data_IF_354595219907
#
_entry.id   IF_354595219907
#
_cell.length_a   1.000
_cell.length_b   1.000
_cell.length_c   1.000
_cell.angle_alpha   90.00
_cell.angle_beta   90.00
_cell.angle_gamma   90.00
#
_symmetry.space_group_name_H-M   'P 1'
#
loop_
_entity.id
_entity.type
_entity.pdbx_description
1 polymer ?
#
# COMPACT_ATOMS: atom_id res chain seq x y z
N UNK A 1 -1.69 13.09 -8.63
CA UNK A 1 -0.92 12.44 -7.09
C UNK A 1 -0.26 11.88 -7.68
N UNK A 2 0.27 10.50 -6.79
CA UNK A 2 1.58 10.61 -7.09
C UNK A 2 2.58 10.12 -7.97
N UNK A 3 1.08 9.32 -9.37
CA UNK A 3 2.12 8.74 -11.01
C UNK A 3 2.71 10.30 -11.21
N UNK A 4 1.88 11.64 -11.20
CA UNK A 4 2.42 12.95 -12.11
C UNK A 4 3.88 12.80 -11.07
N UNK A 5 3.86 12.57 -9.59
CA UNK A 5 4.50 12.96 -8.76
C UNK A 5 6.04 12.53 -9.08
N UNK A 6 5.70 10.98 -9.38
CA UNK A 6 7.37 10.67 -9.59
C UNK A 6 7.83 10.54 -11.50
N UNK A 7 6.94 10.80 -11.95
CA UNK A 7 7.01 10.54 -13.07
C UNK A 7 8.12 12.66 -13.50
N UNK A 8 7.40 13.36 -13.10
CA UNK A 8 8.19 14.82 -13.19
C UNK A 8 9.21 14.80 -12.10
N UNK A 9 9.21 13.95 -11.05
CA UNK A 9 10.61 13.63 -10.08
C UNK A 9 11.69 13.08 -10.70
N UNK A 10 11.02 12.31 -11.90
CA UNK A 10 12.04 11.64 -12.72
C UNK A 10 12.74 12.26 -13.55
N UNK A 11 11.94 13.04 -14.22
CA UNK A 11 12.44 13.86 -15.02
C UNK A 11 13.15 15.23 -14.49
N UNK A 12 12.94 15.76 -13.34
CA UNK A 12 13.42 16.85 -12.50
C UNK A 12 14.95 16.15 -12.26
N UNK A 13 15.33 14.98 -11.59
CA UNK A 13 16.06 14.13 -11.34
C UNK A 13 17.39 14.06 -12.98
N UNK A 14 17.00 14.06 -13.92
CA UNK A 14 17.62 13.58 -14.89
C UNK A 14 18.14 14.88 -15.88
N UNK A 15 17.09 15.98 -15.85
CA UNK A 15 17.38 17.32 -16.13
C UNK A 15 18.41 18.29 -15.52
N UNK A 16 19.46 18.59 -16.42
CA UNK A 16 20.39 19.64 -15.88
C UNK A 16 21.65 18.61 -14.90
N UNK A 17 21.25 17.32 -14.84
CA UNK A 17 21.84 16.54 -13.75
C UNK A 17 21.25 16.90 -12.47
N UNK A 18 19.73 17.17 -12.10
CA UNK A 18 19.10 17.76 -10.95
C UNK A 18 18.55 19.05 -10.84
N UNK A 19 17.16 19.00 -10.86
CA UNK A 19 16.29 20.62 -10.54
C UNK A 19 15.90 20.48 -9.31
N UNK A 20 15.68 21.38 -8.54
CA UNK A 20 15.16 21.40 -7.51
C UNK A 20 13.18 21.25 -7.74
N UNK A 21 12.65 20.32 -7.08
CA UNK A 21 11.17 19.55 -6.68
C UNK A 21 10.68 20.35 -5.99
N UNK A 22 9.67 20.86 -6.45
CA UNK A 22 8.08 21.18 -4.64
C UNK A 22 7.52 20.20 -5.57
N UNK A 23 6.94 19.29 -4.44
CA UNK A 23 5.56 18.24 -4.56
C UNK A 23 4.51 18.79 -4.27
N UNK A 24 3.23 19.02 -4.62
CA UNK A 24 2.13 19.07 -4.26
C UNK A 24 1.18 18.40 -4.70
N UNK A 25 0.76 17.89 -3.35
CA UNK A 25 0.41 16.25 -3.19
C UNK A 25 -1.25 16.73 -3.24
N UNK A 26 -1.99 16.20 -4.63
CA UNK A 26 -3.84 16.29 -4.60
C UNK A 26 -3.88 14.93 -4.14
N UNK A 27 -3.76 14.35 -3.98
CA UNK A 27 -4.45 12.72 -4.06
C UNK A 27 -4.26 12.08 -1.90
N UNK A 28 -5.38 11.91 -1.47
CA UNK A 28 -5.14 10.99 0.06
C UNK A 28 -3.65 10.15 -0.14
N UNK A 29 -3.86 9.42 -1.27
CA UNK A 29 -2.71 8.47 -1.35
C UNK A 29 -1.25 9.14 -1.98
N UNK A 30 -1.57 10.65 -1.96
CA UNK A 30 0.06 11.17 -2.32
C UNK A 30 0.21 11.81 -1.30
N UNK A 31 -0.27 12.27 -0.51
CA UNK A 31 -0.54 13.48 1.17
C UNK A 31 -0.10 12.48 1.94
N UNK A 32 -0.58 11.20 2.08
CA UNK A 32 -0.10 10.19 3.06
C UNK A 32 0.85 8.90 2.96
N UNK A 33 1.38 8.86 1.56
CA UNK A 33 2.77 7.91 1.22
C UNK A 33 3.43 8.91 -0.22
N UNK A 34 2.93 8.72 -1.05
CA UNK A 34 3.72 8.79 -2.59
C UNK A 34 5.05 10.17 -2.62
N UNK A 35 4.51 11.19 -1.83
CA UNK A 35 4.64 12.57 -2.11
C UNK A 35 5.50 12.60 -0.99
N UNK A 36 5.83 11.68 -0.04
CA UNK A 36 6.79 11.65 0.96
C UNK A 36 8.35 10.83 1.01
N UNK A 37 7.84 9.76 -0.09
CA UNK A 37 9.27 9.16 -1.01
C UNK A 37 9.97 9.76 -1.71
N UNK A 38 11.61 8.76 -1.41
CA UNK A 38 12.53 9.47 -2.35
C UNK A 38 12.18 8.25 -4.03
N UNK A 39 11.49 7.62 -4.04
CA UNK A 39 11.07 6.86 -5.18
C UNK A 39 10.52 8.21 -6.41
N UNK A 40 11.29 7.78 -7.92
CA UNK A 40 10.58 8.79 -8.53
C UNK A 40 11.00 7.56 -9.59
N UNK A 41 10.30 7.77 -10.41
CA UNK A 41 10.25 6.81 -11.86
C UNK A 41 8.55 6.56 -13.09
N UNK A 42 9.16 5.98 -13.81
CA UNK A 42 8.34 6.02 -15.00
C UNK A 42 8.00 4.43 -15.36
N UNK A 43 7.18 3.98 -15.87
CA UNK A 43 6.91 2.45 -16.32
C UNK A 43 7.32 2.16 -17.36
N UNK A 44 8.22 1.23 -17.65
CA UNK A 44 8.47 0.93 -19.30
C UNK A 44 8.71 -0.56 -19.24
N UNK A 45 8.60 -1.06 -20.69
CA UNK A 45 9.06 -2.58 -21.33
C UNK A 45 7.49 -3.04 -20.52
N UNK A 46 6.52 -2.15 -20.12
CA UNK A 46 5.51 -3.40 -19.50
C UNK A 46 5.58 -3.75 -18.07
N UNK A 47 6.35 -3.16 -17.61
CA UNK A 47 6.99 -3.37 -16.02
C UNK A 47 6.88 -1.87 -15.20
N UNK A 48 6.07 -2.11 -14.14
CA UNK A 48 5.48 -0.98 -12.87
C UNK A 48 7.59 -0.15 -12.59
N UNK A 49 7.45 0.63 -12.77
CA UNK A 49 8.40 1.66 -11.95
C UNK A 49 10.01 1.44 -12.10
N UNK A 50 9.71 1.11 -13.64
CA UNK A 50 11.24 0.37 -14.29
C UNK A 50 12.20 0.81 -14.06
N UNK A 51 12.52 2.28 -14.71
CA UNK A 51 13.16 3.51 -15.27
C UNK A 51 13.15 4.71 -14.24
N UNK A 52 14.11 4.75 -13.08
CA UNK A 52 13.78 5.28 -12.13
C UNK A 52 14.92 6.26 -11.05
N UNK A 53 14.65 6.48 -10.50
CA UNK A 53 15.76 7.42 -9.68
C UNK A 53 15.62 7.76 -8.10
N UNK A 54 16.59 7.27 -7.08
CA UNK A 54 16.40 7.78 -5.50
C UNK A 54 16.71 8.93 -5.42
N UNK A 55 15.47 10.27 -5.15
CA UNK A 55 15.85 11.91 -5.18
C UNK A 55 14.84 12.11 -4.27
N UNK A 56 15.59 13.50 -3.23
CA UNK A 56 14.39 13.87 -2.30
C UNK A 56 13.58 14.92 -2.50
N UNK A 57 12.44 15.73 -2.83
CA UNK A 57 11.88 16.90 -3.15
C UNK A 57 12.57 18.11 -2.51
N UNK A 58 12.51 19.01 -2.59
CA UNK A 58 13.00 20.23 -1.76
C UNK A 58 12.48 20.87 -0.92
N UNK A 59 10.63 20.51 -1.37
CA UNK A 59 9.83 20.56 -0.11
C UNK A 59 8.17 19.29 -0.67
N UNK A 60 7.63 18.89 0.35
CA UNK A 60 6.39 19.08 -0.27
C UNK A 60 5.31 19.95 0.81
N UNK A 61 3.94 19.72 -0.36
CA UNK A 61 2.98 20.71 0.37
C UNK A 61 1.65 19.69 0.01
N UNK A 62 0.74 19.64 1.09
CA UNK A 62 -0.22 18.95 1.35
C UNK A 62 -1.29 20.01 1.18
N UNK A 63 -1.80 20.27 0.29
CA UNK A 63 -3.44 20.81 0.72
C UNK A 63 -4.73 20.21 0.68
N UNK A 64 -5.30 20.33 2.13
CA UNK A 64 -6.39 19.96 2.74
C UNK A 64 -7.72 20.01 1.03
N UNK A 65 -7.81 21.34 0.63
CA UNK A 65 -8.74 21.91 -0.30
C UNK A 65 -8.50 21.18 -1.65
N UNK A 66 -7.34 20.93 -2.34
CA UNK A 66 -7.22 19.30 -3.40
C UNK A 66 -7.61 18.47 -3.00
N UNK A 67 -8.27 17.86 -1.96
CA UNK A 67 -8.86 16.64 -1.56
C UNK A 67 -10.40 17.01 -1.81
N UNK A 68 -11.29 17.90 -2.06
CA UNK A 68 -12.14 18.27 -2.21
C UNK A 68 -12.59 17.56 -3.49
N UNK A 69 -12.12 17.88 -4.37
CA UNK A 69 -12.19 17.34 -6.04
C UNK A 69 -12.62 15.85 -6.07
N UNK A 70 -11.98 15.32 -5.20
CA UNK A 70 -11.38 14.02 -5.52
C UNK A 70 -12.92 13.13 -5.96
N UNK A 71 -12.36 12.08 -6.83
CA UNK A 71 -13.42 11.01 -7.24
C UNK A 71 -13.72 10.08 -5.84
N UNK A 72 -14.88 9.20 -5.38
CA UNK A 72 -14.68 8.28 -4.71
C UNK A 72 -13.56 7.23 -4.14
N UNK A 73 -13.33 6.98 -5.34
CA UNK A 73 -12.15 5.92 -5.57
C UNK A 73 -10.48 6.65 -5.43
N UNK A 74 -10.38 7.44 -5.93
CA UNK A 74 -9.31 8.56 -5.36
C UNK A 74 -9.06 8.74 -3.87
N UNK A 75 -10.69 9.38 -3.43
CA UNK A 75 -10.32 9.30 -1.86
C UNK A 75 -9.85 8.57 -1.09
N UNK A 76 -10.95 7.37 -1.40
CA UNK A 76 -10.49 6.30 -0.42
C UNK A 76 -9.04 5.28 -0.22
N UNK A 77 -8.32 5.14 -1.84
CA UNK A 77 -7.13 5.44 -2.45
C UNK A 77 -5.71 5.47 -0.73
N UNK A 78 -5.90 6.49 -0.51
CA UNK A 78 -4.76 6.55 0.46
C UNK A 78 -5.06 6.06 1.78
N UNK A 79 -6.20 5.87 1.86
CA UNK A 79 -6.68 4.97 3.41
C UNK A 79 -6.30 3.65 3.33
N UNK A 80 -5.91 3.23 2.17
CA UNK A 80 -5.18 1.50 1.78
C UNK A 80 -3.60 1.54 2.87
N UNK A 81 -3.27 2.69 2.11
CA UNK A 81 -1.82 2.64 2.77
C UNK A 81 -1.63 3.54 4.32
N UNK A 82 -2.30 3.56 4.77
CA UNK A 82 -2.76 4.01 6.15
C UNK A 82 -3.00 3.26 6.58
N UNK A 83 -3.98 2.19 6.57
CA UNK A 83 -3.97 0.60 7.26
C UNK A 83 -2.84 0.17 7.62
N UNK A 84 -2.01 -0.49 6.09
CA UNK A 84 -0.87 -1.01 5.75
C UNK A 84 -0.15 -0.42 6.75
N UNK A 85 0.41 0.99 7.04
CA UNK A 85 1.12 1.69 7.56
C UNK A 85 1.05 1.42 8.79
N UNK A 86 -0.36 1.65 9.53
CA UNK A 86 -0.58 1.14 11.06
C UNK A 86 -0.86 -0.20 11.30
N UNK A 87 -0.94 -1.26 10.31
CA UNK A 87 -0.69 -2.47 10.94
C UNK A 87 0.67 -2.93 11.17
N UNK A 88 1.34 -2.15 10.43
CA UNK A 88 2.76 -2.73 10.18
C UNK A 88 3.59 -1.77 11.79
N UNK A 89 3.17 -0.20 12.15
CA UNK A 89 4.03 0.64 12.85
C UNK A 89 3.51 1.63 13.66
N UNK A 90 1.82 1.16 13.81
CA UNK A 90 0.91 2.19 14.63
C UNK A 90 -0.51 1.20 15.00
N UNK A 91 -0.28 1.08 16.40
CA UNK A 91 -1.41 -0.37 16.32
C UNK A 91 -2.70 0.83 17.01
N UNK A 92 -2.20 2.19 17.22
CA UNK A 92 -3.17 3.38 17.83
C UNK A 92 -3.57 4.28 16.44
N UNK A 93 -3.20 3.98 15.79
CA UNK A 93 -3.46 4.41 13.99
C UNK A 93 -4.54 3.64 13.76
N UNK A 94 -4.33 1.92 13.81
CA UNK A 94 -5.09 1.26 13.67
C UNK A 94 -6.21 0.98 13.94
N UNK A 95 -6.17 1.72 15.46
CA UNK A 95 -7.64 1.52 16.17
C UNK A 95 -8.55 2.39 16.58
N UNK A 96 -7.89 3.78 15.63
CA UNK A 96 -8.67 5.60 15.51
C UNK A 96 -9.08 4.82 14.10
N UNK A 97 -8.50 4.45 12.67
CA UNK A 97 -9.17 4.03 11.75
C UNK A 97 -10.42 3.42 11.74
N UNK A 98 -10.20 1.86 12.19
CA UNK A 98 -11.26 0.74 12.67
C UNK A 98 -12.39 1.47 13.21
N UNK A 99 -11.88 2.06 14.16
CA UNK A 99 -13.62 2.71 14.65
C UNK A 99 -14.23 3.91 13.88
N UNK A 100 -13.94 4.36 12.79
CA UNK A 100 -13.65 5.59 12.45
C UNK A 100 -14.39 5.40 10.36
N UNK A 101 -14.30 4.20 10.41
CA UNK A 101 -14.24 3.66 9.08
C UNK A 101 -15.56 4.51 8.00
N UNK A 102 -16.62 4.66 8.78
CA UNK A 102 -17.85 5.24 8.29
C UNK A 102 -17.16 6.91 7.96
N UNK A 103 -16.81 7.29 8.89
CA UNK A 103 -16.63 8.49 8.77
C UNK A 103 -15.41 8.81 7.63
N UNK A 104 -14.16 7.89 7.54
CA UNK A 104 -13.56 7.72 6.17
C UNK A 104 -14.44 8.19 5.01
N UNK A 105 -15.40 6.69 4.79
CA UNK A 105 -16.31 6.72 3.54
C UNK A 105 -16.88 7.96 3.60
N UNK A 106 -17.56 8.69 4.50
CA UNK A 106 -18.66 9.76 4.18
C UNK A 106 -17.85 10.87 4.26
N UNK A 107 -16.21 10.98 4.18
CA UNK A 107 -15.22 12.03 3.71
C UNK A 107 -15.55 13.00 5.09
N UNK A 108 -15.57 12.38 6.16
CA UNK A 108 -15.62 13.55 7.50
C UNK A 108 -14.13 13.70 7.31
N UNK A 109 -13.46 15.26 7.35
CA UNK A 109 -12.49 16.14 6.69
C UNK A 109 -11.94 16.12 8.29
N UNK A 110 -12.23 16.20 9.55
CA UNK A 110 -12.47 16.23 10.76
C UNK A 110 -11.66 14.48 11.46
N UNK A 111 -11.73 13.85 10.97
CA UNK A 111 -11.84 12.29 11.25
C UNK A 111 -10.88 12.07 9.53
N UNK A 112 -10.69 12.22 8.90
CA UNK A 112 -9.89 11.92 7.64
C UNK A 112 -8.54 12.67 8.10
N UNK A 113 -8.16 14.43 8.06
CA UNK A 113 -7.20 14.12 8.04
C UNK A 113 -6.06 14.03 8.88
N UNK A 114 -6.50 13.66 10.07
CA UNK A 114 -5.61 13.53 11.11
C UNK A 114 -4.74 11.78 10.73
N UNK A 115 -5.63 11.18 10.19
CA UNK A 115 -5.34 9.63 9.87
C UNK A 115 -3.75 10.34 8.50
N UNK A 116 -4.67 11.26 7.87
CA UNK A 116 -3.39 11.23 6.30
C UNK A 116 -2.60 11.51 6.92
N UNK A 117 -2.27 12.63 7.99
CA UNK A 117 -1.04 13.56 8.78
C UNK A 117 -0.66 12.56 9.53
N UNK A 118 -0.84 11.90 10.33
CA UNK A 118 -0.40 10.48 10.58
C UNK A 118 0.93 9.38 9.69
N UNK A 119 -0.11 9.53 9.23
CA UNK A 119 0.39 8.28 7.97
C UNK A 119 1.76 9.29 6.84
N UNK A 120 1.40 10.33 6.91
CA UNK A 120 2.33 10.71 6.14
C UNK A 120 3.45 10.93 7.35
N UNK A 121 3.70 11.11 8.58
CA UNK A 121 4.19 11.57 9.55
C UNK A 121 4.93 10.16 9.68
N UNK A 122 4.43 9.07 9.74
CA UNK A 122 5.13 7.39 9.96
C UNK A 122 6.41 7.26 8.69
N UNK A 123 5.46 7.37 7.33
CA UNK A 123 6.64 7.50 5.81
C UNK A 123 7.52 8.23 6.79
N UNK A 124 7.60 10.09 6.58
CA UNK A 124 8.64 10.86 6.80
C UNK A 124 9.58 10.13 7.74
N UNK A 125 9.20 9.69 8.86
CA UNK A 125 9.65 9.21 10.17
C UNK A 125 10.40 7.82 9.45
N UNK A 126 10.01 6.76 9.05
CA UNK A 126 10.56 6.11 8.44
C UNK A 126 12.17 6.24 7.46
N UNK A 127 11.56 7.35 6.37
CA UNK A 127 12.13 7.71 5.88
C UNK A 127 14.01 8.10 5.87
N UNK A 128 13.89 9.13 7.53
CA UNK A 128 14.73 10.09 7.78
C UNK A 128 15.15 9.23 8.93
N UNK A 129 14.96 8.56 9.68
CA UNK A 129 15.27 8.05 11.03
C UNK A 129 15.69 6.47 11.35
N UNK A 130 16.59 5.61 9.92
CA UNK A 130 16.65 4.61 9.84
C UNK A 130 16.06 3.58 8.44
N UNK A 131 14.96 3.86 8.16
CA UNK A 131 14.22 3.17 7.55
C UNK A 131 14.59 2.46 6.14
N UNK A 132 15.83 2.46 5.87
CA UNK A 132 16.46 2.54 4.54
C UNK A 132 16.17 3.35 2.98
N UNK A 133 16.02 4.31 3.08
CA UNK A 133 15.08 5.06 2.12
C UNK A 133 15.53 4.66 0.55
N UNK A 134 16.97 4.55 0.74
CA UNK A 134 17.92 3.94 -0.61
C UNK A 134 17.70 2.81 -0.87
N UNK A 135 16.76 1.69 -0.42
CA UNK A 135 16.14 0.59 -0.16
C UNK A 135 17.34 -0.40 -0.85
N UNK A 136 18.40 -0.28 -0.01
CA UNK A 136 19.72 -0.74 -0.21
C UNK A 136 19.63 -2.43 0.50
N UNK A 137 18.97 -2.36 1.61
CA UNK A 137 18.48 -3.95 2.25
C UNK A 137 17.48 -4.54 1.07
N UNK A 138 17.35 -5.87 1.45
CA UNK A 138 16.34 -6.48 0.76
C UNK A 138 15.24 -6.70 0.90
N UNK A 139 14.85 -6.03 2.29
CA UNK A 139 13.73 -5.61 2.95
C UNK A 139 13.08 -4.47 2.56
N UNK A 140 11.87 -4.79 2.39
CA UNK A 140 10.68 -3.70 1.67
C UNK A 140 9.72 -3.52 3.34
N UNK A 141 10.27 -2.72 4.10
CA UNK A 141 9.23 -2.88 5.55
C UNK A 141 7.95 -2.15 5.28
N UNK A 142 7.54 -1.63 4.67
CA UNK A 142 6.12 -0.77 3.95
C UNK A 142 5.51 -1.56 2.93
N UNK A 143 5.95 -2.99 2.40
CA UNK A 143 5.38 -4.05 1.04
C UNK A 143 4.62 -4.52 1.68
N UNK A 144 3.71 -4.62 2.60
CA UNK A 144 2.87 -5.84 2.82
C UNK A 144 1.66 -5.60 1.98
N UNK A 145 1.47 -6.61 1.38
CA UNK A 145 0.37 -6.94 0.69
C UNK A 145 0.45 -6.16 -0.91
N UNK A 146 2.10 -5.84 -1.08
CA UNK A 146 2.42 -4.98 -2.06
C UNK A 146 2.41 -6.27 -3.69
N UNK A 147 2.96 -7.55 -3.17
CA UNK A 147 3.62 -8.55 -4.24
C UNK A 147 2.09 -8.69 -4.73
N UNK A 148 0.93 -8.73 -4.29
CA UNK A 148 -0.31 -9.30 -4.91
C UNK A 148 -1.19 -8.09 -5.18
N UNK A 149 -0.65 -6.62 -4.70
CA UNK A 149 -1.14 -5.66 -5.09
C UNK A 149 -0.37 -5.67 -6.56
N UNK A 150 0.59 -5.27 -7.00
CA UNK A 150 1.20 -4.66 -7.83
C UNK A 150 0.73 -5.97 -9.03
N UNK A 151 0.73 -7.35 -9.02
CA UNK A 151 0.07 -8.03 -9.74
C UNK A 151 -0.74 -8.02 -10.12
N UNK A 152 -2.61 -7.55 -9.53
CA UNK A 152 -3.52 -7.50 -9.45
C UNK A 152 -3.55 -6.04 -10.22
N UNK A 153 -2.65 -4.94 -9.97
CA UNK A 153 -2.96 -3.84 -11.50
C UNK A 153 -2.70 -4.83 -12.93
N UNK A 154 -1.37 -5.28 -12.89
CA UNK A 154 -1.19 -6.06 -14.13
C UNK A 154 -2.14 -6.63 -14.43
N UNK A 155 -2.68 -7.81 -14.09
CA UNK A 155 -3.72 -8.76 -14.39
C UNK A 155 -4.96 -8.01 -14.89
N UNK A 156 -5.54 -6.69 -14.03
CA UNK A 156 -6.68 -6.50 -14.25
C UNK A 156 -7.10 -5.21 -15.41
N UNK A 157 -5.29 -4.96 -16.01
CA UNK A 157 -4.92 -3.59 -17.29
C UNK A 157 -5.33 -2.43 -16.58
N UNK A 158 -5.15 -2.40 -14.84
CA UNK A 158 -5.28 -0.91 -14.35
C UNK A 158 -6.70 -0.44 -14.25
N UNK A 159 -7.68 -1.67 -14.24
CA UNK A 159 -8.75 -1.66 -13.72
C UNK A 159 -8.82 -1.00 -12.41
N UNK A 160 -7.85 -2.10 -11.54
CA UNK A 160 -7.97 -1.83 -10.49
C UNK A 160 -6.73 -0.60 -10.12
N UNK A 161 -7.32 0.60 -9.15
CA UNK A 161 -6.50 2.06 -8.72
C UNK A 161 -5.36 0.76 -7.96
N UNK A 162 -4.06 1.71 -7.35
CA UNK A 162 -3.16 1.14 -6.56
C UNK A 162 -3.72 0.67 -5.00
N UNK A 163 -4.66 1.95 -4.55
CA UNK A 163 -5.09 1.86 -3.52
C UNK A 163 -6.13 0.95 -3.35
N UNK A 164 -6.71 0.27 -4.36
CA UNK A 164 -7.79 -0.81 -4.17
C UNK A 164 -7.30 -1.99 -4.46
N UNK A 165 -6.16 -2.29 -5.05
CA UNK A 165 -4.97 -3.52 -5.14
C UNK A 165 -4.23 -3.40 -3.83
N UNK A 166 -3.69 -2.69 -3.39
CA UNK A 166 -3.43 -2.62 -1.92
C UNK A 166 -4.60 -3.20 -1.18
N UNK A 167 -5.28 -2.62 -0.45
CA UNK A 167 -6.59 -3.24 -0.06
C UNK A 167 -6.47 -4.65 0.08
N UNK A 168 -6.99 -5.31 -1.10
CA UNK A 168 -6.86 -6.44 -1.62
C UNK A 168 -5.90 -7.35 -0.99
N UNK A 169 -4.42 -6.84 -1.64
CA UNK A 169 -3.07 -7.43 -1.33
C UNK A 169 -2.62 -7.21 0.63
N UNK A 170 -3.15 -6.78 1.26
CA UNK A 170 -3.24 -6.63 2.66
C UNK A 170 -4.54 -7.20 3.22
N UNK A 171 -5.59 -8.14 2.67
CA UNK A 171 -6.56 -8.82 2.95
C UNK A 171 -6.30 -10.33 2.86
N UNK A 172 -5.31 -10.05 1.47
CA UNK A 172 -4.45 -11.36 1.06
C UNK A 172 -3.88 -12.00 2.33
N UNK A 173 -2.86 -11.10 2.54
CA UNK A 173 -1.71 -11.29 3.45
C UNK A 173 -2.20 -11.49 4.96
N UNK A 174 -2.68 -10.86 5.59
CA UNK A 174 -3.39 -11.15 6.78
C UNK A 174 -4.57 -12.05 6.36
N UNK A 175 -5.09 -13.06 5.77
CA UNK A 175 -5.67 -13.94 5.59
C UNK A 175 -4.08 -15.14 5.94
N UNK A 176 -3.58 -15.16 4.77
CA UNK A 176 -2.38 -16.14 5.36
C UNK A 176 -1.87 -16.16 6.04
N UNK A 177 -1.58 -15.10 6.97
CA UNK A 177 -0.41 -14.70 8.20
C UNK A 177 -1.80 -15.59 9.36
N UNK A 178 -2.79 -15.63 9.37
CA UNK A 178 -4.01 -16.44 10.08
C UNK A 178 -3.88 -17.45 9.44
N UNK A 179 -3.58 -18.38 8.24
CA UNK A 179 -3.99 -19.31 8.28
C UNK A 179 -2.41 -20.44 8.68
N UNK A 180 -1.85 -19.34 9.04
CA UNK A 180 -0.39 -19.91 9.41
C UNK A 180 -0.09 -20.48 10.42
N UNK A 181 -1.03 -19.34 11.25
CA UNK A 181 -1.34 -19.13 12.74
C UNK A 181 -0.46 -18.60 13.51
N UNK A 182 -0.18 -17.12 12.82
CA UNK A 182 1.06 -15.96 13.58
C UNK A 182 -0.36 -14.80 13.94
N UNK A 183 -1.37 -14.82 13.18
CA UNK A 183 -2.58 -13.99 13.23
C UNK A 183 -3.21 -14.44 14.06
N UNK A 184 -4.26 -13.48 14.87
CA UNK A 184 -5.30 -14.49 15.62
C UNK A 184 -6.32 -14.04 15.02
N UNK A 185 -7.22 -14.85 15.19
CA UNK A 185 -8.69 -14.65 14.41
C UNK A 185 -9.70 -13.27 14.63
N UNK A 186 -9.06 -12.94 15.90
CA UNK A 186 -9.88 -11.78 16.42
C UNK A 186 -9.24 -10.68 15.41
N UNK A 187 -8.12 -10.26 15.21
CA UNK A 187 -6.94 -9.26 14.74
C UNK A 187 -7.25 -9.33 13.20
N UNK A 188 -7.29 -10.90 12.74
CA UNK A 188 -8.04 -11.41 10.83
C UNK A 188 -8.77 -10.65 10.70
N UNK A 189 -10.24 -10.55 11.15
CA UNK A 189 -11.32 -10.37 11.43
C UNK A 189 -11.51 -8.51 11.59
N UNK A 190 -10.83 -8.12 12.08
CA UNK A 190 -10.66 -6.54 12.52
C UNK A 190 -10.23 -5.97 11.43
N UNK A 191 -8.83 -6.56 10.45
CA UNK A 191 -8.44 -6.21 9.78
C UNK A 191 -9.28 -5.84 8.23
N UNK A 192 -10.09 -7.23 8.05
CA UNK A 192 -11.16 -7.41 6.73
C UNK A 192 -12.30 -6.35 7.43
N UNK A 193 -12.99 -6.16 8.41
CA UNK A 193 -13.55 -5.40 8.91
C UNK A 193 -13.58 -3.75 8.59
N UNK A 194 -12.12 -3.52 8.70
CA UNK A 194 -11.78 -2.27 8.70
C UNK A 194 -11.44 -1.87 7.46
N UNK A 195 -10.76 -2.58 6.49
CA UNK A 195 -11.01 -2.09 4.53
C UNK A 195 -12.11 -2.24 4.31
N UNK A 196 -13.33 -2.89 4.40
CA UNK A 196 -14.57 -2.88 4.23
C UNK A 196 -15.58 -2.00 5.00
N UNK A 197 -14.84 -1.53 5.94
CA UNK A 197 -15.84 -0.35 6.19
C UNK A 197 -15.56 1.22 5.73
N UNK A 198 -13.94 0.84 5.49
CA UNK A 198 -13.85 2.64 4.56
C UNK A 198 -14.25 2.14 3.54
N UNK A 199 -14.74 1.02 3.06
CA UNK A 199 -15.64 1.04 1.67
C UNK A 199 -14.31 -0.26 0.49
N UNK A 200 -13.46 -0.42 0.80
CA UNK A 200 -12.80 -1.35 -0.59
C UNK A 200 -13.50 -2.44 -0.58
N UNK A 201 -13.65 -2.98 -1.92
CA UNK A 201 -13.93 -4.33 -1.94
C UNK A 201 -12.65 -5.23 -1.61
N UNK A 202 -13.16 -6.67 -1.74
CA UNK A 202 -11.65 -7.32 -1.25
C UNK A 202 -11.18 -8.36 -2.43
N UNK A 203 -11.74 -8.22 -3.19
CA UNK A 203 -12.08 -9.05 -4.54
C UNK A 203 -12.17 -8.21 -5.83
N UNK A 204 -11.81 -9.27 -7.03
CA UNK A 204 -11.77 -8.78 -8.13
C UNK A 204 -11.91 -10.06 -9.28
N UNK A 205 -12.35 -9.69 -10.07
CA UNK A 205 -12.44 -10.78 -11.60
C UNK A 205 -11.29 -11.38 -11.50
N UNK A 206 -10.02 -10.77 -11.30
CA UNK A 206 -9.12 -11.73 -11.83
C UNK A 206 -8.04 -12.27 -10.19
N UNK A 207 -8.74 -11.86 -9.08
CA UNK A 207 -8.52 -12.67 -7.95
C UNK A 207 -8.97 -14.38 -7.99
N UNK A 208 -9.86 -14.07 -8.74
CA UNK A 208 -10.13 -15.86 -9.02
C UNK A 208 -9.53 -16.76 -10.12
N UNK A 209 -8.15 -15.94 -10.80
CA UNK A 209 -6.70 -16.46 -11.26
C UNK A 209 -5.87 -16.40 -10.09
N UNK A 210 -6.28 -17.47 -9.26
CA UNK A 210 -5.10 -17.58 -7.98
C UNK A 210 -3.71 -17.94 -8.40
N UNK A 211 -3.81 -18.81 -9.56
CA UNK A 211 -2.44 -19.34 -9.45
C UNK A 211 -1.54 -18.07 -10.77
N UNK A 212 -2.20 -17.65 -11.23
CA UNK A 212 -1.95 -16.34 -12.49
C UNK A 212 -1.36 -15.49 -11.10
N UNK A 213 -1.83 -15.02 -9.96
CA UNK A 213 -1.59 -13.84 -9.25
C UNK A 213 -0.51 -14.74 -8.39
N UNK A 214 -0.61 -15.91 -7.91
CA UNK A 214 0.59 -16.29 -7.21
C UNK A 214 1.76 -16.10 -7.68
N UNK A 215 1.84 -15.90 -9.02
CA UNK A 215 3.22 -15.62 -10.12
C UNK A 215 4.03 -14.33 -9.89
N UNK A 216 3.05 -13.23 -9.15
CA UNK A 216 3.34 -12.35 -8.59
C UNK A 216 4.59 -11.98 -7.27
N UNK A 217 4.93 -13.30 -6.51
CA UNK A 217 5.58 -13.63 -5.76
C UNK A 217 7.13 -13.53 -6.47
N UNK A 218 7.11 -14.44 -7.23
CA UNK A 218 8.67 -14.54 -8.33
C UNK A 218 8.74 -12.34 -9.04
N UNK A 219 7.86 -12.25 -9.43
CA UNK A 219 8.15 -11.14 -10.24
C UNK A 219 8.39 -10.05 -8.75
N UNK A 220 8.17 -10.21 -7.61
CA UNK A 220 8.57 -9.55 -6.86
C UNK A 220 9.76 -9.67 -5.94
N UNK A 221 10.06 -11.02 -5.88
CA UNK A 221 11.27 -11.92 -5.47
C UNK A 221 12.41 -10.88 -6.63
N UNK A 222 12.08 -11.30 -7.78
CA UNK A 222 12.90 -10.37 -8.75
C UNK A 222 13.22 -9.03 -8.49
N UNK A 223 12.29 -8.30 -8.08
CA UNK A 223 11.99 -6.81 -7.63
C UNK A 223 12.96 -6.60 -6.93
N UNK A 224 12.84 -7.49 -5.63
CA UNK A 224 13.81 -7.23 -4.32
C UNK A 224 15.51 -7.32 -4.60
N UNK A 225 15.49 -8.44 -5.94
CA UNK A 225 17.29 -8.59 -6.01
C UNK A 225 17.87 -9.93 -6.28
N UNK A 226 16.48 -10.74 -5.74
CA UNK A 226 16.52 -12.37 -6.34
C UNK A 226 15.98 -12.88 -5.14
N UNK A 227 16.07 -12.40 -3.49
CA UNK A 227 15.90 -13.35 -2.60
C UNK A 227 14.27 -12.80 -2.16
N UNK A 228 13.32 -13.50 -1.84
CA UNK A 228 12.18 -12.97 -1.28
C UNK A 228 12.08 -12.79 -0.16
N UNK A 229 11.60 -11.50 0.25
CA UNK A 229 10.99 -10.72 1.52
C UNK A 229 10.02 -10.10 1.97
N UNK A 230 9.12 -10.44 1.94
CA UNK A 230 7.56 -9.89 2.00
C UNK A 230 7.86 -9.67 3.55
N UNK A 231 7.69 -8.23 4.20
CA UNK A 231 7.08 -8.24 5.51
C UNK A 231 5.64 -8.91 5.80
N UNK A 232 5.51 -8.87 7.05
CA UNK A 232 4.24 -10.34 7.13
C UNK A 232 4.05 -9.54 8.72
N UNK A 233 2.76 -9.85 9.58
CA UNK A 233 2.58 -9.44 11.08
C UNK A 233 2.29 -10.77 11.96
N UNK A 234 2.72 -11.04 12.97
CA UNK A 234 2.08 -11.28 14.05
C UNK A 234 0.82 -11.10 15.00
N UNK A 235 0.67 -9.94 14.88
CA UNK A 235 0.04 -9.05 15.33
C UNK A 235 -0.13 -7.77 15.06
N UNK A 236 -1.01 -6.43 14.91
CA UNK A 236 -1.01 -4.99 14.69
C UNK A 236 -0.23 -4.71 15.57
N UNK A 237 0.73 -4.21 14.79
CA UNK A 237 2.10 -3.61 14.95
C UNK A 237 3.25 -4.24 15.35
N UNK A 238 3.26 -5.95 15.40
CA UNK A 238 3.93 -6.40 15.76
C UNK A 238 4.74 -7.17 13.90
N UNK A 239 5.50 -6.57 13.32
CA UNK A 239 5.98 -6.69 12.05
C UNK A 239 7.36 -8.33 12.10
N UNK A 240 7.61 -9.01 11.27
CA UNK A 240 8.59 -10.19 10.84
C UNK A 240 8.62 -10.10 9.38
N UNK A 241 9.84 -10.19 8.89
CA UNK A 241 9.96 -11.09 7.38
C UNK A 241 9.73 -12.66 7.16
N UNK A 242 9.09 -12.91 5.86
CA UNK A 242 8.97 -13.80 5.40
C UNK A 242 10.08 -14.03 4.16
N UNK A 243 10.78 -15.00 3.98
CA UNK A 243 11.62 -15.66 3.06
C UNK A 243 11.21 -16.44 2.16
N UNK A 244 10.25 -17.02 2.53
CA UNK A 244 9.46 -18.76 1.79
C UNK A 244 7.93 -17.95 1.50
N UNK A 245 6.77 -18.89 0.89
CA UNK A 245 5.15 -18.56 1.31
C UNK A 245 5.31 -20.21 0.54
N UNK A 246 4.17 -20.95 1.58
CA UNK A 246 3.87 -22.04 1.62
C UNK A 246 2.24 -22.01 0.56
N UNK A 247 2.29 -22.39 -0.47
CA UNK A 247 1.66 -21.94 -1.77
C UNK A 247 0.63 -22.89 -1.22
N UNK A 248 0.48 -23.83 -0.93
CA UNK A 248 -0.89 -24.36 -0.32
C UNK A 248 -1.88 -23.58 0.13
N UNK A 249 -1.12 -22.65 1.49
CA UNK A 249 -1.51 -21.92 2.39
C UNK A 249 -2.08 -20.99 1.65
N UNK A 250 -0.98 -20.00 0.66
CA UNK A 250 -1.43 -19.08 -0.06
C UNK A 250 -2.50 -18.98 -1.09
N UNK A 251 -2.63 -20.32 -1.57
CA UNK A 251 -4.16 -20.29 -2.35
C UNK A 251 -4.92 -20.39 -1.52
N UNK A 252 -5.42 -21.09 -0.19
CA UNK A 252 -6.51 -20.80 0.27
C UNK A 252 -6.99 -19.57 1.32
N UNK A 253 -5.76 -18.88 1.43
CA UNK A 253 -6.02 -17.59 1.77
C UNK A 253 -6.77 -16.48 0.59
N UNK A 254 -6.44 -16.48 -0.84
CA UNK A 254 -7.13 -16.11 -2.09
C UNK A 254 -8.73 -16.83 -2.28
N UNK A 255 -8.81 -17.91 -1.79
CA UNK A 255 -9.60 -18.71 -2.22
C UNK A 255 -10.74 -18.33 -0.90
N UNK A 256 -10.45 -18.47 -0.21
CA UNK A 256 -10.90 -17.76 1.45
C UNK A 256 -11.74 -16.70 1.58
N UNK A 257 -10.71 -15.46 0.27
CA UNK A 257 -11.51 -14.37 0.25
C UNK A 257 -12.93 -13.77 -0.74
N UNK A 258 -12.52 -14.85 -1.77
CA UNK A 258 -13.40 -14.69 -2.61
C UNK A 258 -14.95 -15.33 -2.19
N UNK A 259 -15.07 -16.28 -1.00
CA UNK A 259 -15.94 -16.69 -0.24
C UNK A 259 -16.53 -16.06 1.10
N UNK A 260 -15.54 -14.93 1.42
CA UNK A 260 -15.52 -14.06 2.41
C UNK A 260 -17.15 -13.10 2.20
N UNK A 261 -18.50 -13.67 1.80
CA UNK A 261 -19.20 -12.70 2.03
C UNK A 261 -19.30 -12.39 3.74
N UNK A 262 -19.27 -10.71 3.18
CA UNK A 262 -19.82 -10.50 4.73
C UNK A 262 -21.50 -10.21 4.97
N UNK A 263 -21.71 -10.61 5.49
CA UNK A 263 -23.02 -9.89 5.82
C UNK A 263 -23.34 -8.82 5.40
N UNK A 264 -24.23 -8.13 4.42
CA UNK A 264 -25.10 -6.68 5.32
C UNK A 264 -25.60 -6.42 6.06
#
# INVERSE_FOLDING_TARGET
>A
GGAVLDAVGFAAAITHRGLRLIRIATTTLSQADSAIAVKNGINAFGKKNYMGVFTTPWAIINDEGSLESLTADHWLAGFSEAVKVALLKDPLLFEYIHRNCDGIRRRNLDISIPVIRRSARLHFDHITQNGDPFEREEARPLDFGHWSAHKLEQMSGFELSHGQAVAIGIAIDATYANFMGWLSDADHQRILECLRGIGFKLRHRVTQQANTLLGGLDEFREHLGGRLTIPSIRGIGETFDLFEIDTNQMLAAISYLERFHGGS
#
